data_IF_694828638008
#
_entry.id   IF_694828638008
#
_cell.length_a   1.000
_cell.length_b   1.000
_cell.length_c   1.000
_cell.angle_alpha   90.00
_cell.angle_beta   90.00
_cell.angle_gamma   90.00
#
_symmetry.space_group_name_H-M   'P 1'
#
loop_
_entity.id
_entity.type
_entity.pdbx_description
1 polymer ?
#
# COMPACT_ATOMS: atom_id res chain seq x y z
N UNK A 1 -37.75 -14.10 1.49
CA UNK A 1 -38.52 -12.79 0.52
C UNK A 1 -38.82 -11.64 1.79
N UNK A 2 -37.74 -10.83 1.83
CA UNK A 2 -38.03 -9.51 2.33
C UNK A 2 -36.62 -9.21 2.33
N UNK A 3 -35.82 -8.45 1.28
CA UNK A 3 -34.88 -7.52 1.01
C UNK A 3 -35.49 -6.72 -0.41
N UNK A 4 -36.61 -5.99 -0.54
CA UNK A 4 -36.65 -5.16 -1.51
C UNK A 4 -37.10 -4.00 -0.96
N UNK A 5 -35.75 -3.08 0.22
CA UNK A 5 -36.23 -1.95 0.40
C UNK A 5 -35.47 -1.20 -0.68
N UNK A 6 -37.29 -0.43 -1.26
CA UNK A 6 -36.85 0.31 -2.65
C UNK A 6 -35.99 1.63 -1.75
N UNK A 7 -34.06 1.08 -2.36
CA UNK A 7 -33.52 2.12 -2.47
C UNK A 7 -34.15 3.44 -3.36
N UNK A 8 -34.95 4.13 -2.88
CA UNK A 8 -35.30 5.94 -3.35
C UNK A 8 -34.11 6.60 -3.48
N UNK A 9 -33.53 6.06 -4.41
CA UNK A 9 -32.67 6.90 -5.26
C UNK A 9 -32.82 8.53 -5.64
N UNK A 10 -33.18 9.65 -4.41
CA UNK A 10 -33.17 10.60 -4.60
C UNK A 10 -32.10 11.30 -5.62
N UNK A 11 -32.55 11.24 -6.96
CA UNK A 11 -32.68 11.95 -8.21
C UNK A 11 -32.11 13.80 -7.60
N UNK A 12 -31.62 14.01 -6.43
CA UNK A 12 -30.86 15.38 -6.12
C UNK A 12 -30.15 16.06 -8.13
N UNK A 13 -30.85 16.09 -8.49
CA UNK A 13 -30.94 16.66 -9.95
C UNK A 13 -30.58 18.24 -9.97
N UNK A 14 -30.64 18.37 -9.04
CA UNK A 14 -29.99 20.02 -8.38
C UNK A 14 -28.22 20.16 -7.28
N UNK A 15 -27.76 18.80 -7.75
CA UNK A 15 -26.25 18.73 -7.47
C UNK A 15 -25.11 19.60 -8.20
N UNK A 16 -24.78 20.49 -8.11
CA UNK A 16 -23.90 21.21 -9.50
C UNK A 16 -22.22 20.27 -8.81
N UNK A 17 -21.87 19.50 -10.06
CA UNK A 17 -20.83 18.98 -9.79
C UNK A 17 -19.66 19.87 -10.49
N UNK A 18 -18.72 19.60 -9.68
CA UNK A 18 -17.33 20.35 -10.42
C UNK A 18 -16.45 19.57 -11.42
N UNK A 19 -16.69 20.08 -12.64
CA UNK A 19 -15.96 19.52 -13.56
C UNK A 19 -14.42 20.00 -13.39
N UNK A 20 -13.62 19.41 -13.58
CA UNK A 20 -12.08 19.87 -13.86
C UNK A 20 -11.46 19.41 -14.94
N UNK A 21 -10.84 19.67 -15.56
CA UNK A 21 -9.43 18.89 -16.58
C UNK A 21 -7.83 19.52 -15.38
N UNK A 22 -7.78 18.14 -15.01
CA UNK A 22 -6.11 17.92 -14.66
C UNK A 22 -5.58 18.52 -14.87
N UNK A 23 -5.26 19.17 -15.92
CA UNK A 23 -3.75 19.78 -16.97
C UNK A 23 -4.02 21.50 -16.31
N UNK A 24 -5.05 21.82 -16.02
CA UNK A 24 -5.56 23.24 -16.02
C UNK A 24 -5.39 23.54 -14.06
N UNK A 25 -4.65 22.50 -13.48
CA UNK A 25 -4.39 23.04 -11.65
C UNK A 25 -3.33 22.01 -11.59
N UNK A 26 -2.26 22.39 -10.56
CA UNK A 26 -1.76 22.07 -10.12
C UNK A 26 -1.63 20.49 -9.55
N UNK A 27 -0.31 19.82 -9.90
CA UNK A 27 -0.35 18.22 -9.67
C UNK A 27 -0.67 17.82 -8.12
N UNK A 28 -0.42 18.89 -6.86
CA UNK A 28 -0.39 18.44 -5.93
C UNK A 28 -2.33 18.70 -5.63
N UNK A 29 -3.38 19.78 -6.62
CA UNK A 29 -4.28 19.22 -6.48
C UNK A 29 -5.16 18.04 -6.82
N UNK A 30 -4.60 17.79 -8.05
CA UNK A 30 -4.82 16.60 -8.45
C UNK A 30 -4.80 15.10 -7.68
N UNK A 31 -3.70 15.28 -6.76
CA UNK A 31 -2.92 14.31 -6.01
C UNK A 31 -4.61 14.12 -4.71
N UNK A 32 -4.81 15.54 -4.02
CA UNK A 32 -6.05 15.24 -3.47
C UNK A 32 -6.73 15.00 -3.54
N UNK A 33 -7.64 15.28 -4.85
CA UNK A 33 -8.90 14.55 -5.16
C UNK A 33 -9.29 12.90 -5.99
N UNK A 34 -7.69 12.77 -5.88
CA UNK A 34 -7.44 11.31 -6.73
C UNK A 34 -7.68 10.62 -4.96
N UNK A 35 -6.81 11.08 -3.89
CA UNK A 35 -6.51 10.29 -2.61
C UNK A 35 -8.02 10.63 -1.98
N UNK A 36 -8.98 11.15 -2.12
CA UNK A 36 -10.13 11.62 -2.06
C UNK A 36 -11.61 10.66 -2.56
N UNK A 37 -11.55 10.76 -3.67
CA UNK A 37 -12.60 9.91 -4.45
C UNK A 37 -11.86 8.49 -4.39
N UNK A 38 -10.30 7.80 -4.15
CA UNK A 38 -10.20 6.57 -4.13
C UNK A 38 -10.23 6.43 -2.73
N UNK A 39 -11.22 5.70 -2.34
CA UNK A 39 -11.10 5.26 -0.89
C UNK A 39 -12.12 3.99 -0.54
N UNK A 40 -11.88 3.55 0.46
CA UNK A 40 -10.46 3.35 1.58
C UNK A 40 -9.58 2.25 0.34
N UNK A 41 -8.77 2.79 0.49
CA UNK A 41 -7.00 2.05 -0.35
C UNK A 41 -6.76 1.34 0.92
N UNK A 42 -6.60 -0.13 0.34
CA UNK A 42 -5.82 -0.86 1.11
C UNK A 42 -4.28 -0.50 1.26
N UNK A 43 -3.80 -0.74 2.80
CA UNK A 43 -2.19 -0.21 2.71
C UNK A 43 -1.17 -1.36 2.56
N UNK A 44 0.05 -1.40 1.81
CA UNK A 44 1.03 -2.40 1.65
C UNK A 44 2.02 -1.78 2.72
N UNK A 45 2.10 -2.21 4.06
CA UNK A 45 3.78 -1.86 4.43
C UNK A 45 4.70 -2.68 4.29
N UNK A 46 5.46 -2.20 2.58
CA UNK A 46 6.18 -2.63 2.05
C UNK A 46 7.94 -2.55 2.87
N UNK A 47 8.43 -3.79 3.14
CA UNK A 47 10.02 -3.59 3.72
C UNK A 47 10.79 -4.48 2.47
N UNK A 48 11.86 -4.18 2.34
CA UNK A 48 12.92 -3.86 1.54
C UNK A 48 14.05 -4.63 1.95
N UNK A 49 15.57 -4.94 1.32
CA UNK A 49 16.90 -4.43 1.61
C UNK A 49 17.37 -4.12 0.00
N UNK A 50 18.50 -3.05 0.48
CA UNK A 50 19.33 -2.83 0.08
C UNK A 50 20.67 -4.00 -0.58
N UNK A 51 21.39 -3.82 -1.87
CA UNK A 51 22.50 -4.72 -1.46
C UNK A 51 23.39 -5.30 -0.85
N UNK A 52 23.64 -3.94 0.63
CA UNK A 52 24.39 -4.17 1.86
C UNK A 52 23.74 -4.82 2.81
N UNK A 53 22.39 -4.90 2.36
CA UNK A 53 21.25 -5.89 3.29
C UNK A 53 20.82 -4.74 4.73
N UNK A 54 21.01 -3.25 4.39
CA UNK A 54 20.10 -1.83 5.47
C UNK A 54 18.68 -2.58 5.52
N UNK A 55 18.09 -2.70 5.70
CA UNK A 55 16.50 -2.80 5.37
C UNK A 55 15.75 -1.51 5.19
N UNK A 56 14.92 -1.44 4.86
CA UNK A 56 13.88 -0.59 5.01
C UNK A 56 12.57 -1.24 4.70
N UNK A 57 11.56 -0.19 5.67
CA UNK A 57 10.04 -0.34 5.47
C UNK A 57 9.15 0.76 5.48
N UNK A 58 7.95 1.04 4.77
CA UNK A 58 7.62 2.03 3.93
C UNK A 58 6.10 1.94 3.61
N UNK A 59 4.87 2.42 4.15
CA UNK A 59 3.89 2.17 3.44
C UNK A 59 3.21 2.96 2.01
N UNK A 60 2.44 2.08 1.72
CA UNK A 60 2.08 2.32 0.24
C UNK A 60 1.00 2.17 0.35
N UNK A 61 -0.35 3.23 0.01
CA UNK A 61 -1.73 2.76 -0.44
C UNK A 61 -2.27 3.16 -1.37
N UNK A 62 -1.20 3.24 -2.58
CA UNK A 62 -2.08 2.88 -4.15
C UNK A 62 -1.31 1.10 -4.30
N UNK A 63 -2.33 0.16 -3.93
CA UNK A 63 -1.71 -1.04 -4.00
C UNK A 63 -2.94 -2.17 -3.63
N UNK A 64 -2.97 -3.00 -4.74
CA UNK A 64 -3.65 -3.76 -5.14
C UNK A 64 -3.32 -5.14 -5.16
N UNK A 65 -4.14 -6.19 -5.21
CA UNK A 65 -3.94 -7.65 -5.96
C UNK A 65 -4.39 -7.27 -7.61
N UNK A 66 -3.63 -7.81 -8.35
CA UNK A 66 -4.06 -7.87 -10.13
C UNK A 66 -4.76 -9.06 -10.40
N UNK A 67 -3.86 -10.18 -10.11
CA UNK A 67 -4.42 -11.72 -10.28
C UNK A 67 -4.49 -12.69 -9.53
N UNK A 68 -4.64 -14.00 -10.21
CA UNK A 68 -4.22 -14.85 -9.10
C UNK A 68 -3.52 -15.78 -10.08
N UNK A 69 -3.34 -15.64 -11.29
CA UNK A 69 -2.07 -16.81 -11.86
C UNK A 69 -1.66 -16.08 -12.72
N UNK A 70 -0.38 -15.99 -12.33
CA UNK A 70 0.38 -15.67 -11.28
C UNK A 70 0.48 -15.05 -10.45
N UNK A 71 -0.19 -15.48 -8.96
CA UNK A 71 -0.98 -14.44 -8.16
C UNK A 71 0.20 -13.34 -8.05
N UNK A 72 -0.18 -12.26 -8.48
CA UNK A 72 0.31 -10.82 -8.44
C UNK A 72 -0.67 -9.73 -7.55
N UNK A 73 0.27 -8.55 -7.27
CA UNK A 73 -0.01 -7.78 -6.47
C UNK A 73 1.04 -6.80 -7.37
N UNK A 74 0.70 -5.28 -7.28
CA UNK A 74 1.12 -4.01 -7.14
C UNK A 74 1.09 -2.87 -5.88
N UNK A 75 1.80 -2.18 -5.87
CA UNK A 75 2.12 -0.81 -5.10
C UNK A 75 2.77 0.06 -5.96
N UNK A 76 2.48 1.61 -5.41
CA UNK A 76 3.01 2.59 -6.84
C UNK A 76 3.65 3.20 -5.66
N UNK A 77 5.38 3.37 -5.87
CA UNK A 77 5.69 4.80 -4.97
C UNK A 77 5.15 5.90 -6.25
N UNK A 78 6.00 7.45 -5.60
CA UNK A 78 5.58 8.39 -5.96
C UNK A 78 6.86 9.07 -6.17
N UNK A 79 7.91 9.21 -7.42
CA UNK A 79 8.95 10.00 -7.54
C UNK A 79 8.94 11.41 -6.80
N UNK A 80 9.82 12.04 -5.66
CA UNK A 80 9.69 12.90 -5.01
C UNK A 80 10.17 13.96 -5.98
N UNK A 81 10.58 14.82 -5.50
CA UNK A 81 11.06 16.31 -6.36
C UNK A 81 12.75 15.94 -5.64
N UNK A 82 13.58 16.45 -6.53
CA UNK A 82 15.15 16.41 -6.40
C UNK A 82 15.13 17.52 -5.28
N UNK A 83 16.42 17.02 -4.60
CA UNK A 83 16.37 17.74 -3.36
C UNK A 83 15.27 17.99 -1.86
N UNK A 84 14.57 16.68 -2.39
CA UNK A 84 13.45 16.10 -0.98
C UNK A 84 14.46 16.36 0.21
N UNK A 85 13.81 16.82 1.06
CA UNK A 85 14.83 15.80 2.43
C UNK A 85 15.07 14.91 2.69
N UNK A 86 16.28 14.15 3.09
CA UNK A 86 16.29 12.72 3.22
C UNK A 86 17.01 12.21 2.42
N UNK A 87 17.14 12.51 0.96
CA UNK A 87 17.85 11.99 -0.07
C UNK A 87 19.08 13.16 -0.62
N UNK A 88 20.34 13.22 0.30
CA UNK A 88 21.48 13.94 -0.28
C UNK A 88 21.86 12.98 -1.07
N UNK A 89 21.79 13.15 -2.14
CA UNK A 89 22.21 11.28 -2.72
C UNK A 89 21.65 11.09 -4.57
N UNK A 90 20.39 11.24 -4.27
CA UNK A 90 19.56 10.90 -5.13
C UNK A 90 18.88 11.49 -6.26
N UNK A 91 19.61 12.22 -7.04
CA UNK A 91 19.17 12.97 -8.18
C UNK A 91 18.07 12.82 -9.13
N UNK A 92 17.64 11.76 -8.64
CA UNK A 92 16.28 10.60 -9.55
C UNK A 92 15.35 10.79 -8.62
N UNK A 93 14.84 11.35 -7.28
CA UNK A 93 13.80 11.42 -6.40
C UNK A 93 13.11 10.14 -6.16
N UNK A 94 14.11 8.90 -6.64
CA UNK A 94 13.29 7.62 -6.41
C UNK A 94 13.21 7.21 -4.45
N UNK A 95 12.16 6.33 -3.95
CA UNK A 95 12.31 6.16 -2.77
C UNK A 95 13.34 5.25 -3.22
N UNK A 96 13.78 5.26 -1.42
CA UNK A 96 13.99 3.48 -0.90
C UNK A 96 13.91 2.28 -1.50
N UNK A 97 12.85 2.43 -1.36
CA UNK A 97 11.68 1.25 -1.53
C UNK A 97 11.90 0.50 -3.06
N UNK A 98 11.93 1.64 -3.96
CA UNK A 98 11.99 1.60 -5.04
C UNK A 98 13.10 1.03 -5.61
N UNK A 99 14.36 2.20 -5.24
CA UNK A 99 15.96 1.66 -5.74
C UNK A 99 16.27 0.23 -5.01
N UNK A 100 15.59 -0.14 -4.07
CA UNK A 100 15.77 -1.38 -3.28
C UNK A 100 15.30 -2.58 -4.07
N UNK A 101 14.04 -2.37 -4.60
CA UNK A 101 13.52 -3.22 -5.19
C UNK A 101 14.02 -3.57 -6.91
N UNK A 102 14.08 -2.30 -7.41
CA UNK A 102 14.96 -2.68 -8.57
C UNK A 102 16.39 -3.17 -8.86
N UNK A 103 17.28 -3.26 -7.90
CA UNK A 103 18.60 -3.80 -7.48
C UNK A 103 18.17 -4.90 -6.92
N UNK A 104 17.54 -5.50 -6.53
CA UNK A 104 17.31 -6.81 -5.52
C UNK A 104 16.44 -7.14 -6.10
N UNK A 105 15.03 -7.27 -7.04
CA UNK A 105 14.36 -7.77 -7.35
C UNK A 105 13.31 -8.43 -6.43
N UNK A 106 13.40 -8.51 -5.00
CA UNK A 106 12.58 -9.16 -3.84
C UNK A 106 12.08 -7.61 -2.94
N UNK A 107 11.08 -7.67 -2.40
CA UNK A 107 10.09 -7.14 -1.58
C UNK A 107 9.26 -8.01 -0.66
N UNK A 108 8.92 -7.56 0.64
CA UNK A 108 7.55 -8.16 1.09
C UNK A 108 6.49 -7.08 1.10
N UNK A 109 5.04 -7.39 1.48
CA UNK A 109 4.14 -6.88 1.36
C UNK A 109 3.56 -7.42 3.24
N UNK A 110 3.67 -6.55 3.98
CA UNK A 110 3.35 -6.98 5.02
C UNK A 110 1.49 -6.15 5.06
N UNK A 111 0.54 -6.93 5.34
CA UNK A 111 -0.82 -6.25 6.23
C UNK A 111 -1.02 -5.68 7.28
N UNK A 112 -1.32 -3.82 7.00
CA UNK A 112 -1.57 -3.38 8.45
C UNK A 112 -2.91 -3.08 9.03
N UNK A 113 -2.43 -4.10 9.95
CA UNK A 113 -4.01 -4.08 11.31
C UNK A 113 -4.18 -2.82 12.14
N UNK A 114 -5.05 -2.86 12.25
CA UNK A 114 -5.27 -1.35 13.23
C UNK A 114 -4.44 -1.54 14.62
N UNK A 115 -4.30 -2.74 15.21
CA UNK A 115 -2.53 -2.64 15.98
C UNK A 115 -1.14 -1.90 15.64
N UNK A 116 -1.20 -2.25 14.71
CA UNK A 116 0.00 -1.56 14.30
C UNK A 116 -0.10 -0.74 13.14
N UNK A 117 -1.22 0.55 13.19
CA UNK A 117 -1.51 1.28 12.06
C UNK A 117 -0.40 2.65 12.61
N UNK A 118 -0.27 2.66 13.76
CA UNK A 118 0.53 3.58 14.24
C UNK A 118 2.14 3.63 14.06
N UNK A 119 2.23 2.45 14.08
CA UNK A 119 4.06 2.37 13.63
C UNK A 119 4.06 1.92 12.54
N UNK A 120 3.10 1.89 11.66
CA UNK A 120 3.02 1.72 10.25
C UNK A 120 3.08 3.35 9.66
N UNK A 121 2.47 4.09 10.17
CA UNK A 121 2.40 5.27 10.23
C UNK A 121 3.63 5.92 10.28
N UNK A 122 4.31 5.64 11.65
CA UNK A 122 5.78 6.09 11.86
C UNK A 122 6.58 5.74 10.56
N UNK A 123 6.78 4.51 9.99
CA UNK A 123 7.81 4.33 8.54
C UNK A 123 7.27 4.96 6.90
N UNK A 124 6.33 6.05 7.32
CA UNK A 124 6.18 7.21 6.40
C UNK A 124 7.10 8.56 6.53
N UNK A 125 7.87 8.26 7.87
CA UNK A 125 8.81 9.38 8.40
C UNK A 125 10.01 9.63 6.45
N UNK A 126 10.17 11.43 6.12
CA UNK A 126 11.30 11.19 5.75
C UNK A 126 12.55 11.02 6.34
N UNK A 127 13.63 9.82 6.32
CA UNK A 127 14.50 9.67 7.03
C UNK A 127 15.76 9.08 5.99
N UNK A 128 16.86 9.37 6.25
CA UNK A 128 18.01 9.04 5.51
C UNK A 128 18.04 7.66 5.11
N UNK A 129 18.50 7.10 4.15
CA UNK A 129 18.79 5.21 3.46
C UNK A 129 19.31 4.79 4.63
N UNK A 130 20.01 5.04 5.64
CA UNK A 130 21.20 4.59 6.53
C UNK A 130 19.90 4.06 7.68
N UNK A 131 19.03 4.92 7.92
CA UNK A 131 18.15 4.43 9.20
C UNK A 131 17.59 3.50 8.86
N UNK A 132 17.17 2.59 9.28
CA UNK A 132 16.28 1.23 9.80
C UNK A 132 15.39 1.86 10.33
N UNK A 133 14.31 1.53 9.32
CA UNK A 133 12.44 1.91 9.78
C UNK A 133 12.05 1.01 10.96
N UNK A 134 12.45 -0.16 10.61
CA UNK A 134 11.82 -1.21 11.65
C UNK A 134 12.34 -0.57 13.08
N UNK A 135 13.77 0.27 13.14
CA UNK A 135 14.13 0.48 14.85
C UNK A 135 13.07 1.70 15.28
N UNK A 136 12.70 2.66 14.06
CA UNK A 136 11.87 3.83 13.69
C UNK A 136 10.88 3.33 14.46
N UNK A 137 10.60 2.23 14.05
CA UNK A 137 8.49 1.92 14.18
C UNK A 137 8.68 1.16 15.25
N UNK A 138 9.52 0.44 16.30
CA UNK A 138 9.65 -0.55 17.08
C UNK A 138 8.92 -1.79 16.47
N UNK A 139 8.72 -1.72 15.06
CA UNK A 139 8.66 -3.65 14.59
C UNK A 139 9.47 -4.67 14.57
N UNK A 140 8.94 -5.64 14.93
CA UNK A 140 10.04 -6.28 14.94
C UNK A 140 10.13 -7.06 13.60
N UNK A 141 11.56 -7.18 12.93
CA UNK A 141 11.69 -8.13 11.69
C UNK A 141 11.58 -9.54 12.26
N UNK A 142 10.91 -10.07 11.22
CA UNK A 142 11.08 -11.89 11.21
C UNK A 142 11.76 -12.66 9.86
N UNK A 143 12.46 -13.21 9.61
CA UNK A 143 13.47 -13.72 8.51
C UNK A 143 12.08 -14.22 7.67
N UNK A 144 12.12 -14.21 6.38
CA UNK A 144 11.32 -14.22 5.38
C UNK A 144 12.23 -15.38 5.09
N UNK A 145 11.20 -16.78 4.09
CA UNK A 145 11.52 -17.83 3.46
C UNK A 145 12.12 -18.25 2.10
N UNK A 146 11.16 -17.43 1.35
CA UNK A 146 11.31 -17.50 -0.19
C UNK A 146 12.50 -15.84 -0.65
N UNK A 147 12.44 -15.05 -0.01
CA UNK A 147 13.07 -13.80 0.02
C UNK A 147 14.15 -13.35 0.52
N UNK A 148 14.99 -12.07 0.51
CA UNK A 148 15.73 -11.23 1.52
C UNK A 148 15.44 -10.32 2.60
N UNK A 149 14.32 -9.65 1.73
CA UNK A 149 13.61 -8.88 2.90
C UNK A 149 12.68 -9.72 4.15
N UNK A 150 12.99 -8.93 5.00
CA UNK A 150 12.33 -9.47 6.37
C UNK A 150 11.05 -9.22 6.74
N UNK A 151 9.92 -10.05 6.58
CA UNK A 151 8.86 -9.50 7.15
C UNK A 151 8.45 -9.26 8.38
N UNK A 152 6.96 -8.18 8.90
CA UNK A 152 6.89 -7.74 10.19
C UNK A 152 6.32 -8.60 10.96
N UNK A 153 6.97 -9.16 12.04
CA UNK A 153 6.01 -10.19 12.94
C UNK A 153 4.89 -9.89 13.71
N UNK A 154 4.50 -8.78 13.74
CA UNK A 154 3.11 -8.23 14.30
C UNK A 154 2.25 -7.93 13.35
N UNK A 155 2.43 -8.30 11.72
CA UNK A 155 1.17 -7.67 10.66
C UNK A 155 0.69 -9.36 10.93
N UNK A 156 -0.62 -9.80 10.53
CA UNK A 156 -1.53 -10.65 10.71
C UNK A 156 -1.11 -11.76 9.62
N UNK A 157 -0.64 -11.09 8.11
CA UNK A 157 -0.65 -11.28 7.01
C UNK A 157 0.39 -10.92 5.83
N UNK A 158 1.86 -11.62 5.65
CA UNK A 158 2.71 -11.36 4.75
C UNK A 158 2.89 -11.94 3.79
N UNK A 159 3.16 -10.99 2.47
CA UNK A 159 3.53 -11.92 0.99
C UNK A 159 4.41 -11.29 0.62
N UNK A 160 5.64 -12.59 0.25
CA UNK A 160 7.02 -12.42 -0.09
C UNK A 160 6.64 -12.34 -1.68
N UNK A 161 7.33 -12.00 -1.92
CA UNK A 161 7.04 -11.17 -3.64
C UNK A 161 8.53 -10.89 -4.30
N UNK A 162 8.40 -11.72 -5.06
CA UNK A 162 9.45 -11.40 -6.41
C UNK A 162 9.20 -10.46 -7.69
N UNK A 163 9.66 -9.41 -8.16
CA UNK A 163 9.85 -8.31 -8.96
C UNK A 163 9.41 -8.89 -10.57
N UNK A 164 7.94 -8.23 -10.87
CA UNK A 164 7.76 -8.97 -12.34
C UNK A 164 8.18 -7.70 -13.22
N UNK A 165 7.85 -6.62 -12.56
CA UNK A 165 8.08 -5.24 -13.74
C UNK A 165 7.96 -4.10 -12.82
N UNK A 166 8.88 -3.12 -13.42
CA UNK A 166 8.11 -2.03 -13.20
C UNK A 166 8.12 -0.61 -14.12
N UNK A 167 7.10 -0.13 -14.08
CA UNK A 167 6.26 1.04 -14.97
C UNK A 167 6.34 2.12 -14.67
N UNK A 168 7.08 2.92 -15.55
CA UNK A 168 6.68 4.67 -15.02
C UNK A 168 5.49 5.32 -15.64
N UNK A 169 4.87 5.93 -15.01
CA UNK A 169 4.08 6.62 -15.93
C UNK A 169 4.00 8.12 -16.09
N UNK A 170 5.03 8.16 -15.76
CA UNK A 170 5.95 9.64 -16.20
C UNK A 170 7.61 10.07 -15.48
N UNK A 171 7.77 11.22 -15.76
CA UNK A 171 9.21 11.94 -15.58
C UNK A 171 9.35 12.75 -14.68
N UNK A 172 9.44 12.99 -13.12
CA UNK A 172 9.90 13.83 -12.31
C UNK A 172 8.96 13.64 -11.04
N UNK A 173 8.77 15.04 -10.75
CA UNK A 173 8.13 14.91 -9.07
C UNK A 173 6.29 14.91 -9.05
N UNK A 174 6.21 13.63 -8.70
CA UNK A 174 4.52 13.52 -8.35
C UNK A 174 4.19 12.45 -9.49
N UNK A 175 5.15 11.87 -10.11
CA UNK A 175 5.13 11.13 -11.21
C UNK A 175 4.78 9.18 -10.46
N UNK A 176 3.59 8.47 -10.95
CA UNK A 176 3.70 7.60 -10.29
C UNK A 176 4.28 6.28 -11.02
N UNK A 177 4.90 5.47 -9.97
CA UNK A 177 5.91 3.89 -10.40
C UNK A 177 5.03 3.24 -10.08
N UNK A 178 4.59 2.11 -11.12
CA UNK A 178 4.00 0.83 -10.50
C UNK A 178 5.03 -0.43 -10.82
N UNK A 179 4.90 -0.71 -9.43
CA UNK A 179 5.89 -2.02 -9.29
C UNK A 179 4.93 -3.07 -8.94
N UNK A 180 5.10 -4.39 -10.31
CA UNK A 180 4.12 -5.22 -10.15
C UNK A 180 5.17 -6.67 -9.28
N UNK A 181 4.79 -6.75 -8.88
CA UNK A 181 5.39 -8.56 -7.64
C UNK A 181 4.79 -9.66 -7.99
N UNK A 182 5.51 -10.42 -8.12
CA UNK A 182 4.76 -12.20 -8.16
C UNK A 182 5.09 -12.43 -6.76
N UNK A 183 3.42 -12.76 -5.92
CA UNK A 183 3.78 -13.47 -4.80
C UNK A 183 4.36 -14.84 -4.80
N UNK A 184 5.85 -15.23 -4.59
CA UNK A 184 6.40 -16.48 -4.08
C UNK A 184 5.85 -17.19 -2.91
N UNK A 185 5.51 -16.42 -1.38
CA UNK A 185 4.68 -16.99 0.02
C UNK A 185 3.89 -15.62 0.39
N UNK A 186 2.94 -16.39 1.03
CA UNK A 186 1.69 -16.16 1.82
C UNK A 186 1.79 -16.56 2.69
N UNK A 187 1.69 -16.27 4.14
CA UNK A 187 1.84 -16.12 5.38
C UNK A 187 0.70 -15.07 5.84
N UNK A 188 0.18 -16.27 6.68
CA UNK A 188 -0.97 -15.73 7.41
C UNK A 188 -1.17 -16.41 8.67
N UNK A 189 -1.49 -15.76 10.06
CA UNK A 189 -1.74 -16.38 10.99
C UNK A 189 -3.01 -17.09 11.07
N UNK A 190 -2.62 -18.53 11.59
CA UNK A 190 -3.65 -19.73 11.65
C UNK A 190 -4.85 -19.57 12.11
N UNK A 191 -5.11 -19.06 13.12
CA UNK A 191 -6.14 -18.66 13.29
C UNK A 191 -7.02 -17.96 12.76
N UNK A 192 -6.56 -16.94 11.81
CA UNK A 192 -7.69 -16.39 10.68
C UNK A 192 -7.81 -17.26 9.58
N UNK A 193 -7.92 -18.36 9.27
CA UNK A 193 -7.67 -19.00 8.27
C UNK A 193 -8.35 -20.16 7.63
N UNK A 194 -9.83 -20.49 7.53
CA UNK A 194 -10.26 -21.86 7.06
C UNK A 194 -10.76 -21.39 6.03
N UNK A 195 -10.37 -22.85 5.37
CA UNK A 195 -10.69 -23.58 3.90
C UNK A 195 -9.94 -21.94 2.78
N UNK A 196 -9.38 -21.98 3.09
CA UNK A 196 -8.37 -20.87 2.46
C UNK A 196 -9.17 -19.66 2.27
N UNK A 197 -10.11 -19.32 3.30
CA UNK A 197 -10.92 -17.75 3.64
C UNK A 197 -10.15 -17.61 4.98
N UNK A 198 -9.92 -15.90 4.39
CA UNK A 198 -9.38 -15.45 5.72
C UNK A 198 -10.19 -14.61 6.74
N UNK A 199 -10.58 -14.44 8.29
CA UNK A 199 -11.88 -14.23 8.52
C UNK A 199 -11.18 -12.51 8.67
N UNK A 200 -12.26 -11.65 8.05
CA UNK A 200 -12.07 -10.27 8.15
C UNK A 200 -11.45 -9.68 9.56
N UNK A 201 -12.86 -9.76 10.65
CA UNK A 201 -12.62 -9.19 11.74
C UNK A 201 -11.37 -9.41 12.53
N UNK A 202 -10.84 -10.67 12.33
CA UNK A 202 -9.42 -11.04 13.19
C UNK A 202 -8.09 -10.10 12.68
N UNK A 203 -8.56 -10.29 10.68
CA UNK A 203 -7.43 -9.93 10.33
C UNK A 203 -7.29 -8.45 10.31
N UNK A 204 -8.74 -7.74 10.64
CA UNK A 204 -8.45 -6.22 11.21
C UNK A 204 -7.81 -5.04 10.81
N UNK A 205 -8.03 -5.39 9.03
CA UNK A 205 -6.82 -4.73 8.49
C UNK A 205 -7.70 -3.24 8.80
N UNK A 206 -6.22 -1.85 8.07
CA UNK A 206 -7.17 -0.87 8.28
C UNK A 206 -6.99 -0.33 6.85
N UNK A 207 -8.04 0.78 6.24
CA UNK A 207 -7.48 1.96 5.19
C UNK A 207 -7.63 2.97 4.96
N UNK A 208 -6.30 3.61 3.98
CA UNK A 208 -6.36 4.85 3.87
C UNK A 208 -7.56 5.34 3.53
N UNK A 209 -7.88 6.63 4.16
CA UNK A 209 -8.25 8.04 3.59
C UNK A 209 -7.75 8.94 3.13
N UNK A 210 -8.62 9.87 2.74
CA UNK A 210 -7.75 11.18 2.82
C UNK A 210 -7.08 12.21 3.66
N UNK A 211 -6.27 12.24 3.04
CA UNK A 211 -5.50 13.48 4.35
C UNK A 211 -4.73 12.28 5.26
N UNK A 212 -5.09 12.54 6.66
CA UNK A 212 -4.46 11.98 7.75
C UNK A 212 -5.66 11.01 7.83
N UNK A 213 -6.49 10.57 7.33
CA UNK A 213 -7.53 9.72 7.69
C UNK A 213 -7.41 8.36 7.74
N UNK A 214 -7.57 7.65 8.63
CA UNK A 214 -7.93 6.06 8.45
C UNK A 214 -9.38 5.44 8.49
N UNK A 215 -9.39 4.41 8.13
CA UNK A 215 -10.71 3.79 8.32
C UNK A 215 -10.06 2.08 8.84
N UNK A 216 -10.91 1.79 10.17
CA UNK A 216 -11.34 0.76 10.31
C UNK A 216 -12.15 0.29 9.61
N UNK A 217 -11.92 -1.43 8.78
CA UNK A 217 -12.73 -2.28 7.86
C UNK A 217 -13.80 -3.33 8.91
N UNK A 218 -13.78 -2.55 9.85
CA UNK A 218 -15.43 -3.52 10.48
C UNK A 218 -16.67 -3.39 10.47
N UNK A 219 -16.97 -2.47 10.20
CA UNK A 219 -18.37 -1.89 9.71
C UNK A 219 -18.25 -2.19 7.90
N UNK A 220 -19.28 -3.29 7.99
CA UNK A 220 -19.63 -4.06 6.97
C UNK A 220 -20.77 -4.43 6.39
N UNK A 221 -21.25 -4.51 4.82
CA UNK A 221 -22.15 -4.71 4.33
C UNK A 221 -21.94 -6.06 3.71
N UNK A 222 -22.88 -6.79 3.74
CA UNK A 222 -23.34 -8.03 2.63
C UNK A 222 -23.70 -7.98 1.72
N UNK A 223 -23.06 -8.12 0.73
CA UNK A 223 -23.95 -8.36 -1.09
C UNK A 223 -23.59 -9.59 -1.39
N UNK A 224 -24.50 -10.20 -1.90
CA UNK A 224 -24.67 -11.26 -2.99
C UNK A 224 -24.55 -11.48 -3.96
N UNK A 225 -23.42 -11.67 -4.06
CA UNK A 225 -23.49 -12.06 -5.94
C UNK A 225 -24.57 -12.43 -6.66
N UNK A 226 -24.96 -11.42 -7.85
CA UNK A 226 -25.99 -11.99 -8.61
C UNK A 226 -25.42 -13.33 -9.40
N UNK A 227 -26.13 -14.63 -9.31
CA UNK A 227 -25.68 -15.34 -10.37
C UNK A 227 -25.61 -15.10 -11.91
#
# INVERSE_FOLDING_TARGET
MLYAREMAFSSDANRTMLSLNPAAVEARQVYKLMTGIIVPRPVALVSTVDRDGVANLAPFSFFTGVGSHPPTVLFCPVVRAAGATGNEGEPDGRKDTLRNVEETGEFVVNIVSEAIAGAANATAAEVPPHVDEFVLSGLTPLASEAVRPARVAESPAQMECKLLQVIYTGHGPGAGVIVLGEIVRFHVRQDLVEDFRVDPTGLDAVGRMAGNTWVRTQDRIELIRPA
#
